data_IF_248371977285
#
_entry.id   IF_248371977285
#
_cell.length_a   1.000
_cell.length_b   1.000
_cell.length_c   1.000
_cell.angle_alpha   90.00
_cell.angle_beta   90.00
_cell.angle_gamma   90.00
#
_symmetry.space_group_name_H-M   'P 1'
#
loop_
_entity.id
_entity.type
_entity.pdbx_description
1 polymer ?
#
# COMPACT_ATOMS: atom_id res chain seq x y z
N UNK A 1 -5.76 3.20 3.35
CA UNK A 1 -4.53 2.43 2.39
C UNK A 1 -5.43 1.34 1.35
N UNK A 2 -6.74 0.44 1.63
CA UNK A 2 -7.34 -0.19 0.57
C UNK A 2 -8.14 1.00 -0.25
N UNK A 3 -8.82 1.95 -0.47
CA UNK A 3 -9.10 2.38 -1.00
C UNK A 3 -8.81 3.08 -2.40
N UNK A 4 -7.35 3.64 -1.67
CA UNK A 4 -6.00 3.77 -2.62
C UNK A 4 -5.04 2.90 -3.70
N UNK A 5 -5.72 1.99 -3.25
CA UNK A 5 -5.21 0.55 -4.03
C UNK A 5 -6.08 0.30 -4.97
N UNK A 6 -7.86 0.04 -4.52
CA UNK A 6 -8.37 0.04 -5.59
C UNK A 6 -9.04 0.83 -6.58
N UNK A 7 -8.66 2.13 -6.21
CA UNK A 7 -8.69 3.03 -7.21
C UNK A 7 -7.70 3.27 -8.06
N UNK A 8 -6.31 2.54 -7.69
CA UNK A 8 -5.34 2.45 -8.43
C UNK A 8 -5.63 1.29 -9.47
N UNK A 9 -6.97 0.67 -9.20
CA UNK A 9 -7.14 -1.31 -9.94
C UNK A 9 -6.39 -2.18 -9.85
N UNK A 10 -5.74 -1.99 -8.66
CA UNK A 10 -4.34 -2.95 -8.00
C UNK A 10 -5.22 -4.21 -7.42
N UNK A 11 -4.57 -5.53 -7.38
CA UNK A 11 -5.00 -6.40 -6.11
C UNK A 11 -3.90 -6.73 -5.33
N UNK A 12 -4.41 -6.78 -4.30
CA UNK A 12 -3.33 -6.55 -2.95
C UNK A 12 -1.95 -7.77 -4.07
N UNK A 13 -2.08 -8.96 -4.04
CA UNK A 13 -0.92 -9.72 -5.25
C UNK A 13 -0.21 -8.94 -6.12
N UNK A 14 -0.62 -7.40 -6.54
CA UNK A 14 0.03 -7.17 -7.34
C UNK A 14 0.88 -6.15 -6.74
N UNK A 15 0.40 -5.38 -5.85
CA UNK A 15 1.01 -4.34 -4.77
C UNK A 15 2.16 -5.18 -3.97
N UNK A 16 2.06 -6.59 -3.72
CA UNK A 16 2.86 -7.45 -3.05
C UNK A 16 4.17 -7.50 -3.64
N UNK A 17 3.83 -8.45 -4.90
CA UNK A 17 4.91 -8.36 -5.95
C UNK A 17 5.84 -7.35 -6.25
N UNK A 18 5.36 -5.58 -6.40
CA UNK A 18 5.45 -4.55 -6.68
C UNK A 18 6.78 -4.08 -5.75
N UNK A 19 6.49 -4.81 -4.73
CA UNK A 19 7.03 -3.97 -3.11
C UNK A 19 8.21 -5.03 -2.83
N UNK A 20 8.12 -6.49 -3.54
CA UNK A 20 9.04 -7.47 -3.40
C UNK A 20 8.51 -8.43 -1.59
N UNK A 21 7.30 -8.17 -0.76
CA UNK A 21 6.73 -8.52 -0.11
C UNK A 21 5.35 -9.54 -0.40
N UNK A 22 4.67 -9.68 0.70
CA UNK A 22 3.94 -10.64 0.77
C UNK A 22 2.36 -10.16 0.26
N UNK A 23 1.39 -10.81 -0.17
CA UNK A 23 -0.19 -10.60 -0.01
C UNK A 23 -0.36 -10.61 1.59
N UNK A 24 0.13 -11.64 2.41
CA UNK A 24 -0.60 -10.90 3.52
C UNK A 24 0.01 -9.94 4.65
N UNK A 25 1.39 -9.03 3.59
CA UNK A 25 1.86 -7.87 4.71
C UNK A 25 1.19 -6.91 3.94
N UNK A 26 0.97 -6.55 2.75
CA UNK A 26 0.02 -5.72 2.11
C UNK A 26 -1.63 -5.62 2.98
N UNK A 27 -2.40 -6.97 3.13
CA UNK A 27 -3.61 -6.99 3.83
C UNK A 27 -3.04 -6.31 5.41
N UNK A 28 -2.16 -6.32 5.93
CA UNK A 28 -1.98 -6.30 7.49
C UNK A 28 -1.96 -4.82 7.70
N UNK A 29 -1.06 -4.30 6.72
CA UNK A 29 -1.18 -2.84 5.94
C UNK A 29 -2.43 -1.92 5.87
N UNK A 30 -3.21 -3.22 4.92
CA UNK A 30 -4.70 -2.45 4.80
C UNK A 30 -5.14 -2.24 6.11
N UNK A 31 -5.44 -3.21 6.77
CA UNK A 31 -6.24 -3.02 8.26
C UNK A 31 -5.32 -2.01 9.27
N UNK A 32 -4.59 -1.83 9.27
CA UNK A 32 -3.50 -0.76 10.02
C UNK A 32 -2.70 -2.05 10.95
N UNK A 33 -2.78 -3.22 10.66
CA UNK A 33 -2.20 -4.04 11.88
C UNK A 33 -0.40 -3.90 11.79
N UNK A 34 -0.12 -3.48 10.28
CA UNK A 34 1.17 -3.20 9.99
C UNK A 34 1.73 -1.83 10.34
N UNK A 35 2.65 -1.72 11.11
CA UNK A 35 3.00 -0.15 11.01
C UNK A 35 3.83 -0.08 10.02
N UNK A 36 4.03 1.31 9.14
CA UNK A 36 4.88 1.42 8.04
C UNK A 36 5.60 2.65 8.08
N UNK A 37 6.72 2.64 7.97
CA UNK A 37 7.49 3.50 8.11
C UNK A 37 7.35 4.62 6.99
N UNK A 38 7.70 5.93 7.18
CA UNK A 38 7.64 7.29 5.64
C UNK A 38 8.16 6.92 4.70
N UNK A 39 9.46 5.86 4.31
CA UNK A 39 9.64 5.14 2.89
C UNK A 39 8.75 4.12 2.08
N UNK A 40 8.38 3.12 3.17
CA UNK A 40 7.59 2.13 3.08
C UNK A 40 6.14 3.24 2.29
N UNK A 41 5.22 4.13 2.95
CA UNK A 41 4.78 4.80 2.87
C UNK A 41 4.59 5.62 1.44
N UNK A 42 5.82 6.41 1.23
CA UNK A 42 6.35 6.70 0.16
C UNK A 42 5.99 5.82 -1.15
N UNK A 43 6.64 4.76 -1.11
CA UNK A 43 6.70 3.20 -2.01
C UNK A 43 5.26 3.04 -2.21
N UNK A 44 4.26 2.87 -1.38
CA UNK A 44 2.99 2.51 -1.42
C UNK A 44 1.69 4.10 -2.11
N UNK A 45 2.19 5.25 -1.69
CA UNK A 45 1.66 6.46 -2.28
C UNK A 45 1.74 5.98 -3.54
N UNK A 46 3.14 6.59 -4.58
CA UNK A 46 3.60 6.07 -5.55
C UNK A 46 3.01 4.95 -6.36
N UNK A 47 2.78 3.83 -5.80
CA UNK A 47 2.25 3.09 -6.20
C UNK A 47 0.60 3.14 -6.64
N UNK A 48 0.41 3.26 -5.78
CA UNK A 48 -0.98 4.19 -5.96
C UNK A 48 -1.38 5.09 -6.77
N UNK A 49 -0.47 5.59 -7.07
CA UNK A 49 -0.53 7.59 -7.76
C UNK A 49 -1.25 8.09 -6.68
N UNK A 50 -1.02 7.97 -5.83
CA UNK A 50 -1.39 9.13 -4.96
C UNK A 50 -0.55 10.43 -3.62
N UNK A 51 -0.89 11.60 -3.20
CA UNK A 51 0.02 12.08 -2.50
C UNK A 51 0.04 11.42 -1.68
N UNK A 52 1.07 11.55 -0.68
CA UNK A 52 1.44 10.85 0.63
C UNK A 52 0.48 11.42 1.83
N UNK A 53 0.43 12.50 1.94
CA UNK A 53 -1.08 13.19 2.79
C UNK A 53 -2.11 12.78 2.93
N UNK A 54 -2.63 11.60 1.69
CA UNK A 54 -3.84 10.86 1.56
C UNK A 54 -3.81 9.84 2.66
N UNK A 55 -2.57 9.47 3.10
CA UNK A 55 -2.39 8.53 4.17
C UNK A 55 -2.22 8.88 5.62
N UNK A 56 -2.34 10.04 5.86
CA UNK A 56 -2.34 10.62 6.80
C UNK A 56 -2.95 11.59 8.14
#
# INVERSE_FOLDING_TARGET
MRKARLEAGLRQIDVAKKLKKTQSYVSRVEVGEQRLDIIEMKRFAKLYKKNINYFI
#
